data_IF_330221126953
#
_entry.id   IF_330221126953
#
_cell.length_a   1.000
_cell.length_b   1.000
_cell.length_c   1.000
_cell.angle_alpha   90.00
_cell.angle_beta   90.00
_cell.angle_gamma   90.00
#
_symmetry.space_group_name_H-M   'P 1'
#
loop_
_entity.id
_entity.type
_entity.pdbx_description
1 polymer ?
#
# COMPACT_ATOMS: atom_id res chain seq x y z
N UNK A 1 17.14 17.71 2.24
CA UNK A 1 16.09 17.84 1.31
C UNK A 1 16.15 17.56 0.21
N UNK A 2 17.28 17.35 -0.42
CA UNK A 2 17.22 15.62 -1.29
C UNK A 2 16.88 14.40 -1.24
N UNK A 3 17.58 14.05 -0.05
CA UNK A 3 17.85 12.71 0.53
C UNK A 3 16.29 12.43 0.68
N UNK A 4 15.35 13.69 1.54
CA UNK A 4 13.84 13.19 2.24
C UNK A 4 13.21 13.24 0.41
N UNK A 5 12.99 13.80 -0.01
CA UNK A 5 12.14 13.98 -1.46
C UNK A 5 12.09 12.75 -1.76
N UNK A 6 13.75 12.13 -1.92
CA UNK A 6 13.98 10.57 -2.55
C UNK A 6 12.89 9.51 -1.72
N UNK A 7 13.24 9.71 -0.57
CA UNK A 7 12.65 8.86 0.47
C UNK A 7 11.27 8.58 -0.19
N UNK A 8 10.47 10.05 -0.01
CA UNK A 8 9.33 10.01 -0.29
C UNK A 8 8.41 9.60 -1.30
N UNK A 9 9.56 9.66 -2.77
CA UNK A 9 9.26 9.25 -4.27
C UNK A 9 9.40 7.75 -3.59
N UNK A 10 10.08 6.94 -3.44
CA UNK A 10 10.64 5.36 -3.24
C UNK A 10 9.21 4.49 -2.22
N UNK A 11 8.86 5.91 -1.62
CA UNK A 11 7.19 5.76 -0.51
C UNK A 11 6.26 5.20 -1.37
N UNK A 12 6.26 6.66 -2.28
CA UNK A 12 4.55 6.27 -3.01
C UNK A 12 4.76 5.60 -4.37
N UNK A 13 5.81 5.12 -4.84
CA UNK A 13 6.66 4.67 -5.90
C UNK A 13 6.65 2.85 -5.26
N UNK A 14 6.61 3.00 -4.53
CA UNK A 14 6.42 1.12 -4.34
C UNK A 14 5.29 0.40 -3.48
N UNK A 15 4.38 1.77 -2.56
CA UNK A 15 3.11 1.70 -2.14
C UNK A 15 1.78 1.68 -3.56
N UNK A 16 2.34 1.99 -4.98
CA UNK A 16 1.30 2.34 -6.28
C UNK A 16 2.18 1.17 -6.72
N UNK A 17 2.99 0.41 -6.83
CA UNK A 17 2.96 -0.75 -7.31
C UNK A 17 2.50 -2.04 -6.40
N UNK A 18 2.62 -1.97 -5.12
CA UNK A 18 2.18 -2.82 -4.54
C UNK A 18 0.00 -2.84 -4.67
N UNK A 19 -0.26 -1.42 -4.70
CA UNK A 19 -1.61 -0.95 -5.23
C UNK A 19 -1.94 -2.01 -6.44
N UNK A 20 -0.81 -1.47 -7.36
CA UNK A 20 -1.10 -1.77 -8.91
C UNK A 20 -1.38 -3.62 -8.87
N UNK A 21 -0.52 -4.43 -7.99
CA UNK A 21 -0.11 -5.85 -8.28
C UNK A 21 -1.52 -5.99 -7.50
N UNK A 22 -1.83 -5.64 -6.18
CA UNK A 22 -3.23 -6.48 -5.77
C UNK A 22 -4.22 -6.07 -7.08
N UNK A 23 -4.31 -5.01 -7.20
CA UNK A 23 -5.84 -4.52 -8.51
C UNK A 23 -5.82 -5.77 -9.28
N UNK A 24 -4.20 -6.76 -9.84
CA UNK A 24 -4.45 -7.12 -10.72
C UNK A 24 -4.29 -8.76 -9.89
N UNK A 25 -3.96 -8.86 -9.17
CA UNK A 25 -4.25 -10.46 -8.39
C UNK A 25 -5.36 -10.44 -7.88
N UNK A 26 -6.29 -9.78 -7.00
CA UNK A 26 -7.70 -9.88 -6.74
C UNK A 26 -8.36 -9.69 -7.88
N UNK A 27 -8.56 -9.57 -9.17
CA UNK A 27 -9.23 -10.06 -10.46
C UNK A 27 -9.00 -11.49 -10.92
N UNK A 28 -8.01 -12.25 -10.30
CA UNK A 28 -7.56 -13.64 -10.61
C UNK A 28 -8.38 -14.27 -9.34
N UNK A 29 -9.61 -15.26 -9.67
CA UNK A 29 -10.11 -15.72 -8.91
C UNK A 29 -9.40 -16.85 -7.81
N UNK A 30 -8.93 -17.92 -8.69
CA UNK A 30 -8.08 -18.73 -7.97
C UNK A 30 -6.85 -18.16 -6.71
N UNK A 31 -6.63 -17.34 -7.02
CA UNK A 31 -5.62 -16.45 -6.01
C UNK A 31 -6.17 -16.22 -4.54
N UNK A 32 -8.08 -16.40 -4.50
CA UNK A 32 -8.73 -15.63 -3.87
C UNK A 32 -9.15 -16.90 -3.58
N UNK A 33 -9.14 -17.83 -3.82
CA UNK A 33 -9.73 -19.38 -3.37
C UNK A 33 -11.16 -19.39 -3.88
N UNK A 34 -11.49 -18.59 -4.82
CA UNK A 34 -12.59 -18.68 -5.75
C UNK A 34 -12.56 -18.76 -6.82
N UNK A 35 -14.01 -19.29 -7.67
CA UNK A 35 -14.06 -19.48 -9.58
C UNK A 35 -14.33 -19.02 -10.43
N UNK A 36 -14.77 -17.68 -9.52
CA UNK A 36 -15.51 -17.05 -10.47
C UNK A 36 -14.84 -15.29 -10.01
N UNK A 37 -15.27 -14.33 -10.96
CA UNK A 37 -14.79 -12.85 -9.70
C UNK A 37 -16.00 -12.78 -9.59
N UNK A 38 -16.12 -12.30 -8.30
CA UNK A 38 -17.25 -11.77 -7.72
C UNK A 38 -17.39 -10.24 -7.42
N UNK A 39 -18.40 -9.58 -7.34
CA UNK A 39 -18.41 -8.14 -6.93
C UNK A 39 -17.47 -7.58 -6.05
N UNK A 40 -17.44 -8.01 -4.68
CA UNK A 40 -16.65 -7.28 -3.78
C UNK A 40 -14.89 -7.41 -4.47
N UNK A 41 -14.30 -8.00 -5.24
CA UNK A 41 -12.93 -8.50 -5.69
C UNK A 41 -12.91 -6.97 -6.99
N UNK A 42 -14.24 -7.23 -8.09
CA UNK A 42 -14.19 -6.04 -8.82
C UNK A 42 -14.19 -5.02 -8.45
N UNK A 43 -14.18 -4.09 -7.41
CA UNK A 43 -14.59 -2.96 -6.14
C UNK A 43 -13.11 -2.71 -5.68
N UNK A 44 -12.49 -3.82 -5.27
CA UNK A 44 -11.07 -3.76 -4.09
C UNK A 44 -10.00 -3.58 -5.41
N UNK A 45 -10.24 -3.97 -6.60
CA UNK A 45 -9.96 -3.82 -7.79
C UNK A 45 -9.61 -2.43 -8.23
N UNK A 46 -10.32 -2.15 -8.65
CA UNK A 46 -10.97 -0.62 -8.91
C UNK A 46 -10.32 0.53 -7.93
N UNK A 47 -10.32 0.35 -6.50
CA UNK A 47 -10.28 0.84 -5.69
C UNK A 47 -8.88 0.87 -5.37
N UNK A 48 -8.34 0.01 -5.23
CA UNK A 48 -6.44 -0.78 -5.19
C UNK A 48 -5.67 0.26 -6.78
N UNK A 49 -6.52 0.32 -7.93
CA UNK A 49 -6.11 0.45 -9.17
C UNK A 49 -5.72 2.46 -8.93
N UNK A 50 -7.65 3.01 -8.52
CA UNK A 50 -7.42 4.58 -8.51
C UNK A 50 -6.57 5.20 -7.44
N UNK A 51 -5.98 4.17 -5.97
CA UNK A 51 -5.05 4.53 -5.05
C UNK A 51 -3.44 4.78 -6.12
N UNK A 52 -3.11 3.76 -6.25
CA UNK A 52 -2.43 3.36 -7.18
C UNK A 52 -1.99 4.51 -8.26
N UNK A 53 -2.64 5.38 -8.78
CA UNK A 53 -2.66 6.45 -10.13
C UNK A 53 -2.63 7.65 -8.68
N UNK A 54 -3.57 7.57 -7.67
CA UNK A 54 -3.70 8.73 -6.71
C UNK A 54 -1.65 9.06 -6.30
N UNK A 55 -1.11 7.55 -5.68
CA UNK A 55 0.74 7.81 -5.66
C UNK A 55 1.03 8.57 -6.54
N UNK A 56 1.02 8.07 -7.55
CA UNK A 56 1.98 8.49 -8.80
C UNK A 56 1.88 10.05 -9.44
N UNK A 57 0.44 10.24 -8.59
CA UNK A 57 0.02 12.01 -9.01
C UNK A 57 0.99 12.73 -7.92
N UNK A 58 0.70 11.85 -6.58
CA UNK A 58 1.72 12.59 -5.11
C UNK A 58 2.90 12.87 -5.56
N UNK A 59 3.73 11.64 -6.39
CA UNK A 59 5.37 12.04 -6.64
C UNK A 59 5.33 13.09 -7.42
N UNK A 60 4.35 13.67 -8.23
CA UNK A 60 4.90 15.45 -8.88
C UNK A 60 5.36 16.07 -7.92
N UNK A 61 4.95 16.27 -7.01
CA UNK A 61 5.28 17.33 -5.60
C UNK A 61 5.39 16.92 -4.23
N UNK A 62 6.29 15.95 -3.73
CA UNK A 62 5.94 14.65 -2.64
C UNK A 62 6.28 15.40 -1.47
N UNK A 63 7.19 16.91 -1.28
CA UNK A 63 6.95 17.25 -0.16
C UNK A 63 5.87 18.40 0.09
N UNK A 64 5.22 18.49 -0.81
CA UNK A 64 3.86 19.94 -0.94
C UNK A 64 2.76 18.53 -0.66
N UNK A 65 2.42 17.19 -0.77
CA UNK A 65 1.74 16.15 -1.06
C UNK A 65 2.14 14.95 0.29
N UNK A 66 2.85 15.24 1.17
CA UNK A 66 3.35 14.17 2.00
C UNK A 66 2.18 13.84 2.98
N UNK A 67 0.97 14.83 3.11
CA UNK A 67 -0.11 14.17 4.01
C UNK A 67 -0.71 13.29 3.37
N UNK A 68 -0.53 12.73 1.73
CA UNK A 68 -1.30 11.71 1.35
C UNK A 68 -0.31 10.34 1.78
N UNK A 69 0.82 10.39 2.14
CA UNK A 69 1.22 8.69 3.00
C UNK A 69 0.27 8.80 3.91
N UNK A 70 -0.29 9.39 4.84
CA UNK A 70 -1.07 9.44 6.03
C UNK A 70 -2.53 8.44 5.76
N UNK A 71 -3.34 8.57 4.64
CA UNK A 71 -4.22 7.57 4.60
C UNK A 71 -3.58 6.42 3.56
N UNK A 72 -2.69 6.59 3.40
CA UNK A 72 -2.01 5.19 2.73
C UNK A 72 -1.51 4.48 3.96
N UNK A 73 -0.54 4.85 4.71
CA UNK A 73 -0.20 4.15 6.06
C UNK A 73 -1.49 4.00 6.56
N UNK A 74 -2.43 4.32 6.43
CA UNK A 74 -3.83 3.67 7.59
C UNK A 74 -4.37 2.38 6.11
N UNK A 75 -4.37 2.82 4.99
CA UNK A 75 -4.88 1.36 4.06
C UNK A 75 -3.85 0.00 4.05
N UNK A 76 -2.68 0.59 4.01
CA UNK A 76 -1.78 -0.60 3.86
C UNK A 76 -1.88 -1.60 5.56
N UNK A 77 -2.31 -0.70 6.40
CA UNK A 77 -2.14 -1.16 7.85
C UNK A 77 -3.39 -2.17 7.93
N UNK A 78 -4.55 -1.74 7.96
CA UNK A 78 -5.64 -2.08 7.70
C UNK A 78 -5.00 -3.55 6.60
N UNK A 79 -5.07 -3.30 5.17
CA UNK A 79 -4.20 -4.48 4.53
C UNK A 79 -4.14 -5.26 5.24
N UNK A 80 -2.94 -5.57 5.52
CA UNK A 80 -1.67 -6.08 6.66
C UNK A 80 -2.30 -6.61 7.39
N UNK A 81 -3.09 -5.72 8.32
CA UNK A 81 -3.85 -6.41 9.49
C UNK A 81 -4.77 -7.54 9.13
N UNK A 82 -5.77 -6.97 8.39
CA UNK A 82 -6.61 -8.02 7.86
C UNK A 82 -6.01 -9.39 7.24
N UNK A 83 -5.23 -9.36 5.72
CA UNK A 83 -4.12 -10.52 5.86
C UNK A 83 -3.73 -11.23 6.96
N UNK A 84 -3.18 -10.48 7.98
CA UNK A 84 -2.80 -11.21 9.34
C UNK A 84 -3.73 -12.03 10.20
N UNK A 85 -5.29 -11.08 10.31
CA UNK A 85 -6.21 -11.33 10.68
C UNK A 85 -6.54 -13.42 9.66
N UNK A 86 -6.44 -13.12 8.53
CA UNK A 86 -7.51 -13.92 7.83
C UNK A 86 -6.04 -15.26 7.93
N UNK A 87 -5.09 -15.39 8.18
CA UNK A 87 -3.96 -16.08 8.18
C UNK A 87 -3.88 -16.92 9.41
N UNK A 88 -3.96 -16.42 10.80
CA UNK A 88 -4.44 -16.89 12.08
C UNK A 88 -5.40 -17.89 11.76
N UNK A 89 -6.77 -17.42 11.61
CA UNK A 89 -8.06 -17.93 11.37
C UNK A 89 -7.99 -19.03 10.33
N UNK A 90 -6.78 -19.31 9.53
CA UNK A 90 -6.71 -20.42 8.33
C UNK A 90 -7.68 -20.31 7.55
N UNK A 91 -8.22 -19.12 7.24
CA UNK A 91 -8.82 -18.32 6.14
C UNK A 91 -8.43 -18.31 4.33
N UNK A 92 -7.06 -18.49 4.98
CA UNK A 92 -6.31 -17.88 3.76
C UNK A 92 -4.83 -18.84 3.74
N UNK A 93 -4.37 -19.42 2.96
CA UNK A 93 -3.00 -19.95 2.76
C UNK A 93 -2.04 -18.87 3.61
N UNK A 94 -0.99 -19.54 4.38
CA UNK A 94 0.02 -18.60 5.13
C UNK A 94 1.10 -18.15 4.23
N UNK A 95 1.13 -16.76 3.76
CA UNK A 95 2.10 -16.94 3.28
C UNK A 95 3.20 -15.38 4.24
N UNK A 96 4.32 -15.57 5.13
CA UNK A 96 5.15 -15.12 5.37
C UNK A 96 5.85 -14.15 4.91
N UNK A 97 6.17 -14.22 3.62
CA UNK A 97 6.87 -13.01 2.59
C UNK A 97 6.02 -11.93 2.41
N UNK A 98 4.66 -12.05 2.13
CA UNK A 98 3.06 -11.17 2.13
C UNK A 98 2.85 -10.14 3.23
N UNK A 99 3.38 -10.92 4.08
CA UNK A 99 2.62 -10.68 6.07
C UNK A 99 3.96 -9.45 6.46
N UNK A 100 5.16 -9.79 5.98
CA UNK A 100 5.98 -9.32 6.14
C UNK A 100 6.74 -8.16 5.22
N UNK A 101 6.35 -8.07 3.94
CA UNK A 101 6.51 -6.55 3.25
C UNK A 101 5.55 -5.64 3.33
N UNK A 102 3.82 -6.22 4.11
CA UNK A 102 3.17 -5.06 4.56
C UNK A 102 3.88 -4.57 5.55
N UNK A 103 3.59 -5.32 6.91
CA UNK A 103 4.74 -4.55 8.18
C UNK A 103 5.87 -3.77 7.35
N UNK A 104 6.84 -4.45 6.83
CA UNK A 104 7.84 -3.17 6.57
C UNK A 104 7.41 -2.75 5.33
N UNK A 105 6.62 -2.32 4.64
CA UNK A 105 6.30 -1.17 3.63
C UNK A 105 5.56 -0.16 4.82
N UNK A 106 4.64 -0.38 5.72
CA UNK A 106 4.08 0.44 6.58
C UNK A 106 5.45 1.30 7.47
N UNK A 107 6.24 0.36 8.25
CA UNK A 107 7.53 0.99 9.24
C UNK A 107 8.41 1.86 7.79
N UNK A 108 8.25 1.68 6.44
CA UNK A 108 9.06 2.61 5.60
C UNK A 108 8.54 3.77 5.25
N UNK A 109 6.96 3.59 5.25
CA UNK A 109 6.02 4.66 5.11
C UNK A 109 6.24 5.79 6.16
N UNK A 110 5.56 5.17 7.56
CA UNK A 110 5.98 5.96 8.50
C UNK A 110 7.27 6.85 8.84
N UNK A 111 8.23 6.12 8.57
CA UNK A 111 9.69 6.82 8.70
C UNK A 111 9.92 7.84 7.68
N UNK A 112 9.25 7.84 6.23
CA UNK A 112 9.32 8.60 5.58
C UNK A 112 8.33 9.57 5.43
N UNK A 113 7.21 9.51 5.87
CA UNK A 113 6.95 10.91 7.11
C UNK A 113 7.54 11.70 7.82
N UNK A 114 7.77 10.82 8.79
CA UNK A 114 8.21 11.72 10.15
C UNK A 114 9.86 12.62 9.42
N UNK A 115 10.64 11.71 8.30
CA UNK A 115 11.61 12.58 8.12
C UNK A 115 11.22 13.54 7.22
N UNK A 116 10.20 13.56 6.32
CA UNK A 116 9.66 14.62 5.73
C UNK A 116 9.10 15.64 6.02
N UNK A 117 8.66 15.59 7.58
CA UNK A 117 8.09 16.52 8.40
C UNK A 117 9.10 17.08 9.02
N UNK A 118 10.30 16.78 9.88
CA UNK A 118 11.64 17.51 10.27
C UNK A 118 11.70 18.06 9.78
N UNK A 119 12.19 18.41 8.07
CA UNK A 119 12.97 19.07 7.32
C UNK A 119 11.90 20.26 6.88
N UNK A 120 10.30 20.11 7.12
CA UNK A 120 9.50 21.78 7.67
C UNK A 120 9.94 22.55 8.52
N UNK A 121 10.40 21.94 9.54
CA UNK A 121 10.09 22.76 10.98
C UNK A 121 11.48 23.46 10.89
N UNK A 122 12.63 22.92 9.83
CA UNK A 122 13.99 23.89 9.56
C UNK A 122 13.66 24.72 8.66
#
# INVERSE_FOLDING_TARGET
>A
MRKQIIQLRISYWTAAIADFAIAVIVLFPEEMGLNVIEYPMGLMSAVAFSWAIMLLIADRKPLERRWILIPTIFVVALLTFVRILFEINEKIETDFAVSIFGITLLIFMIYSYYSANKVREE
#
